data_IF_849400334081
#
_entry.id   IF_849400334081
#
_cell.length_a   1.000
_cell.length_b   1.000
_cell.length_c   1.000
_cell.angle_alpha   90.00
_cell.angle_beta   90.00
_cell.angle_gamma   90.00
#
_symmetry.space_group_name_H-M   'P 1'
#
loop_
_entity.id
_entity.type
_entity.pdbx_description
1 polymer ?
#
# COMPACT_ATOMS: atom_id res chain seq x y z
N UNK A 1 -49.82 44.37 11.61
CA UNK A 1 -49.95 43.08 10.84
C UNK A 1 -48.48 43.06 11.16
N UNK A 2 -48.71 42.44 12.59
CA UNK A 2 -47.67 41.49 13.59
C UNK A 2 -48.21 40.45 13.90
N UNK A 3 -47.45 39.21 13.64
CA UNK A 3 -47.50 38.32 14.84
C UNK A 3 -46.32 37.11 14.68
N UNK A 4 -45.45 37.31 15.31
CA UNK A 4 -44.42 36.40 15.72
C UNK A 4 -44.55 35.03 16.24
N UNK A 5 -44.08 33.95 15.65
CA UNK A 5 -43.89 32.60 16.10
C UNK A 5 -44.45 31.36 16.53
N UNK A 6 -44.81 30.54 16.20
CA UNK A 6 -44.96 29.72 16.70
C UNK A 6 -43.75 28.42 16.82
N UNK A 7 -43.09 28.02 17.80
CA UNK A 7 -42.40 26.80 18.23
C UNK A 7 -42.79 25.43 18.20
N UNK A 8 -42.51 24.73 17.60
CA UNK A 8 -42.48 23.24 17.70
C UNK A 8 -41.14 22.28 18.12
N UNK A 9 -41.01 22.61 19.21
CA UNK A 9 -39.83 21.48 20.14
C UNK A 9 -40.67 20.50 20.56
N UNK A 10 -40.53 19.12 19.59
CA UNK A 10 -40.82 18.13 20.25
C UNK A 10 -40.22 17.33 21.60
N UNK A 11 -40.73 17.37 22.47
CA UNK A 11 -39.79 17.01 23.60
C UNK A 11 -39.54 14.85 23.38
N UNK A 12 -38.49 14.87 23.49
CA UNK A 12 -38.55 13.59 23.79
C UNK A 12 -37.94 13.30 26.03
N UNK A 13 -38.75 12.34 25.67
CA UNK A 13 -38.79 11.82 27.31
C UNK A 13 -37.37 11.64 27.96
N UNK A 14 -36.89 12.07 28.61
CA UNK A 14 -35.71 11.43 29.19
C UNK A 14 -36.11 10.66 30.59
N UNK A 15 -35.70 9.16 31.29
CA UNK A 15 -36.22 9.26 32.27
C UNK A 15 -35.09 7.90 32.46
N UNK A 16 -33.84 8.24 33.50
CA UNK A 16 -32.97 7.32 33.72
C UNK A 16 -31.68 7.18 33.06
N UNK A 17 -31.13 8.49 33.33
CA UNK A 17 -29.71 8.53 32.91
C UNK A 17 -28.90 8.20 33.99
N UNK A 18 -28.05 7.17 33.09
CA UNK A 18 -26.68 6.70 34.47
C UNK A 18 -25.30 7.28 33.43
N UNK A 19 -24.53 7.79 34.72
CA UNK A 19 -23.14 8.51 34.31
C UNK A 19 -22.20 7.62 34.17
N UNK A 20 -22.14 6.81 32.65
CA UNK A 20 -21.00 6.42 32.35
C UNK A 20 -21.35 5.56 31.16
N UNK A 21 -22.40 5.58 30.07
CA UNK A 21 -22.03 5.34 28.69
C UNK A 21 -22.01 5.85 27.56
N UNK A 22 -20.85 6.45 27.24
CA UNK A 22 -20.72 6.57 25.95
C UNK A 22 -22.00 5.66 24.90
N UNK A 23 -23.24 6.60 24.46
CA UNK A 23 -24.16 6.33 23.84
C UNK A 23 -23.65 6.31 22.66
N UNK A 24 -23.12 4.73 22.20
CA UNK A 24 -22.61 4.62 20.19
C UNK A 24 -24.01 4.70 19.83
N UNK A 25 -24.65 5.64 19.09
CA UNK A 25 -25.12 5.75 18.54
C UNK A 25 -25.88 5.05 17.45
N UNK A 26 -26.88 4.37 17.48
CA UNK A 26 -27.73 3.55 16.82
C UNK A 26 -27.87 3.58 15.60
N UNK A 27 -26.61 3.15 14.49
CA UNK A 27 -26.78 3.65 13.27
C UNK A 27 -28.41 3.33 12.12
N UNK A 28 -29.07 4.21 11.48
CA UNK A 28 -30.45 4.08 11.26
C UNK A 28 -30.46 2.96 10.07
N UNK A 29 -29.28 2.47 9.67
CA UNK A 29 -29.11 1.84 8.39
C UNK A 29 -28.69 0.53 8.45
N UNK A 30 -28.17 0.25 9.86
CA UNK A 30 -27.55 -0.90 10.45
C UNK A 30 -28.60 -1.54 11.13
N UNK A 31 -29.23 -0.57 12.24
CA UNK A 31 -29.84 -1.25 13.30
C UNK A 31 -28.66 -1.65 14.62
N UNK A 32 -27.36 -1.44 14.63
CA UNK A 32 -25.90 -1.32 15.34
C UNK A 32 -25.35 -0.17 15.47
N UNK A 33 -24.62 -0.41 16.29
CA UNK A 33 -23.17 0.73 16.10
C UNK A 33 -22.34 -0.07 14.69
N UNK A 34 -21.98 0.73 13.71
CA UNK A 34 -21.00 0.45 12.90
C UNK A 34 -20.25 1.43 13.09
N UNK A 35 -19.61 0.93 11.72
CA UNK A 35 -17.82 1.69 11.63
C UNK A 35 -18.06 3.17 11.59
N UNK A 36 -19.24 3.41 10.27
CA UNK A 36 -19.24 5.16 9.79
C UNK A 36 -20.17 5.18 11.70
N UNK A 37 -20.74 4.90 12.68
CA UNK A 37 -20.74 5.51 14.14
C UNK A 37 -19.96 5.47 14.66
N UNK A 38 -18.73 5.12 14.90
CA UNK A 38 -17.20 4.77 15.34
C UNK A 38 -16.37 5.97 14.85
N UNK A 39 -16.62 6.10 13.43
CA UNK A 39 -15.84 7.02 12.97
C UNK A 39 -16.28 8.65 13.19
N UNK A 40 -17.67 8.77 13.04
CA UNK A 40 -18.36 10.04 13.69
C UNK A 40 -18.14 10.51 14.60
N UNK A 41 -17.42 9.59 16.07
CA UNK A 41 -17.12 9.70 17.24
C UNK A 41 -15.40 10.84 16.86
N UNK A 42 -14.73 10.31 16.27
CA UNK A 42 -13.42 10.75 16.12
C UNK A 42 -13.72 12.35 15.21
N UNK A 43 -14.38 12.75 14.45
CA UNK A 43 -14.59 13.86 13.74
C UNK A 43 -13.75 15.20 13.91
N UNK A 44 -14.07 15.06 15.43
CA UNK A 44 -13.60 16.27 16.38
C UNK A 44 -11.70 16.75 16.25
N UNK A 45 -11.44 15.16 16.18
CA UNK A 45 -10.19 15.07 16.44
C UNK A 45 -9.43 14.48 15.61
N UNK A 46 -10.14 14.18 14.45
CA UNK A 46 -9.81 14.32 12.78
C UNK A 46 -9.51 15.40 11.87
N UNK A 47 -9.31 16.56 12.59
CA UNK A 47 -9.34 17.56 12.07
C UNK A 47 -7.83 17.80 10.67
N UNK A 48 -8.06 18.43 9.66
CA UNK A 48 -6.80 18.74 8.72
C UNK A 48 -6.74 20.62 9.34
N UNK A 49 -7.68 21.19 9.67
CA UNK A 49 -7.71 22.20 9.81
C UNK A 49 -8.29 23.22 8.35
N UNK A 50 -8.66 22.34 7.38
CA UNK A 50 -9.42 22.38 5.97
C UNK A 50 -11.01 21.18 5.76
N UNK A 51 -11.70 22.54 6.02
CA UNK A 51 -13.26 21.78 5.94
C UNK A 51 -13.21 21.08 4.62
N UNK A 52 -12.89 21.46 3.22
CA UNK A 52 -13.42 20.81 2.33
C UNK A 52 -12.74 19.19 2.48
N UNK A 53 -11.23 19.40 3.12
CA UNK A 53 -10.34 17.87 3.00
C UNK A 53 -11.26 17.37 4.03
N UNK A 54 -11.83 17.87 5.16
CA UNK A 54 -11.99 17.26 6.63
C UNK A 54 -13.49 16.27 5.78
N UNK A 55 -13.91 17.48 5.67
CA UNK A 55 -15.26 16.97 4.80
C UNK A 55 -15.18 15.77 3.67
N UNK A 56 -14.42 15.75 2.66
CA UNK A 56 -14.16 14.48 1.31
C UNK A 56 -13.52 13.57 2.60
N UNK A 57 -12.67 13.19 3.46
CA UNK A 57 -12.60 12.24 4.77
C UNK A 57 -13.68 11.63 5.16
N UNK A 58 -14.43 12.66 5.96
CA UNK A 58 -15.77 12.28 6.25
C UNK A 58 -16.34 11.53 5.71
N UNK A 59 -16.99 11.97 4.16
CA UNK A 59 -17.51 11.61 3.43
C UNK A 59 -17.35 10.19 3.02
N UNK A 60 -16.27 9.75 3.06
CA UNK A 60 -15.54 8.23 2.79
C UNK A 60 -16.26 6.87 4.15
N UNK A 61 -15.65 8.30 5.55
CA UNK A 61 -15.87 7.18 6.49
C UNK A 61 -17.59 7.37 6.84
N UNK A 62 -18.43 8.03 6.27
CA UNK A 62 -19.47 7.81 7.07
C UNK A 62 -20.17 6.68 6.14
N UNK A 63 -19.63 6.41 4.58
CA UNK A 63 -20.03 5.44 4.06
C UNK A 63 -19.78 4.13 4.33
N UNK A 64 -18.87 3.95 5.38
CA UNK A 64 -18.60 2.43 5.79
C UNK A 64 -19.04 2.01 7.15
N UNK A 65 -19.64 1.30 6.57
CA UNK A 65 -20.72 0.38 7.89
C UNK A 65 -20.36 -1.01 8.01
N UNK A 66 -19.38 -1.72 7.49
CA UNK A 66 -18.79 -2.73 7.56
C UNK A 66 -17.60 -3.55 7.54
N UNK A 67 -16.88 -4.03 7.98
CA UNK A 67 -15.07 -4.24 7.29
C UNK A 67 -15.05 -4.93 7.21
N UNK A 68 -15.65 -5.48 5.63
CA UNK A 68 -14.92 -5.69 4.08
C UNK A 68 -14.78 -4.30 3.62
N UNK A 69 -15.67 -2.88 3.75
CA UNK A 69 -14.89 -1.57 2.97
C UNK A 69 -14.50 -0.94 3.78
N UNK A 70 -13.86 -0.88 5.17
CA UNK A 70 -13.04 -0.93 5.85
C UNK A 70 -11.44 0.18 5.17
N UNK A 71 -11.09 -0.81 4.36
CA UNK A 71 -9.93 -0.63 3.11
C UNK A 71 -9.99 0.57 2.03
N UNK A 72 -11.68 1.42 1.96
CA UNK A 72 -11.92 2.20 1.34
C UNK A 72 -11.92 3.35 2.03
N UNK A 73 -11.89 3.76 3.19
CA UNK A 73 -12.13 4.31 4.61
C UNK A 73 -10.60 5.05 3.66
N UNK A 74 -11.24 6.76 3.62
CA UNK A 74 -9.44 7.71 4.25
C UNK A 74 -9.63 8.17 5.69
N UNK A 75 -7.86 8.15 6.14
CA UNK A 75 -7.90 8.77 7.54
C UNK A 75 -7.26 10.19 7.12
N UNK A 76 -6.92 10.68 8.41
CA UNK A 76 -6.41 12.31 7.78
C UNK A 76 -4.78 11.84 8.98
N UNK A 77 -3.68 11.84 8.32
CA UNK A 77 -2.59 11.00 8.72
C UNK A 77 -1.88 12.45 9.08
N UNK A 78 -1.31 12.73 10.62
CA UNK A 78 -0.62 13.90 10.61
C UNK A 78 0.65 13.85 10.30
N UNK A 79 1.31 14.30 10.01
CA UNK A 79 2.39 14.29 9.22
C UNK A 79 3.55 13.96 9.92
N UNK A 80 3.77 14.24 11.40
CA UNK A 80 4.89 13.57 12.21
C UNK A 80 4.86 12.00 12.59
N UNK A 81 3.67 11.66 12.09
CA UNK A 81 3.33 9.97 11.91
C UNK A 81 4.64 9.36 10.58
N UNK A 82 5.39 10.71 9.43
CA UNK A 82 6.17 9.96 8.91
C UNK A 82 7.29 10.35 9.06
N UNK A 83 8.43 9.19 8.62
CA UNK A 83 9.57 9.50 8.84
C UNK A 83 10.43 8.84 7.73
N UNK A 84 11.78 9.28 7.45
CA UNK A 84 12.49 8.95 6.56
C UNK A 84 12.44 8.82 5.02
N UNK A 85 12.32 10.06 4.69
CA UNK A 85 11.87 10.86 3.55
C UNK A 85 13.01 10.71 2.48
N UNK A 86 12.34 10.09 1.15
CA UNK A 86 12.79 9.61 -0.10
C UNK A 86 12.28 10.37 -1.09
N UNK A 87 13.23 11.43 -1.60
CA UNK A 87 12.57 11.85 -2.86
C UNK A 87 12.65 11.21 -4.01
N UNK A 88 11.38 11.01 -4.96
CA UNK A 88 11.20 9.78 -5.96
C UNK A 88 11.40 10.70 -7.26
N UNK A 89 10.13 11.48 -7.45
CA UNK A 89 10.57 12.43 -8.29
C UNK A 89 9.38 13.65 -7.99
N UNK A 90 9.54 14.50 -9.19
CA UNK A 90 8.85 15.96 -8.68
C UNK A 90 7.43 15.61 -8.04
N UNK A 91 7.20 16.11 -6.71
CA UNK A 91 5.59 15.78 -6.48
C UNK A 91 5.72 14.73 -5.81
N UNK A 92 6.32 13.14 -5.77
CA UNK A 92 6.43 12.14 -4.77
C UNK A 92 7.61 12.09 -4.38
N UNK A 93 6.85 11.16 -3.36
CA UNK A 93 8.02 11.22 -2.20
C UNK A 93 7.51 9.73 -1.68
N UNK A 94 8.79 9.23 -0.65
CA UNK A 94 8.50 7.94 -0.13
C UNK A 94 8.67 8.02 1.43
N UNK A 95 8.05 7.75 1.84
CA UNK A 95 8.27 8.37 3.28
C UNK A 95 7.70 6.35 4.53
N UNK A 96 8.24 5.92 5.59
CA UNK A 96 7.61 5.42 6.14
C UNK A 96 6.38 6.10 7.39
N UNK A 97 5.62 5.07 7.28
CA UNK A 97 4.43 5.57 8.41
C UNK A 97 4.39 4.69 9.73
N UNK A 98 4.42 5.27 11.31
CA UNK A 98 4.91 4.59 11.86
C UNK A 98 3.34 3.57 12.45
N UNK A 99 2.70 4.10 12.08
CA UNK A 99 1.26 3.89 12.46
C UNK A 99 0.51 2.60 12.06
N UNK A 100 1.02 2.26 10.53
CA UNK A 100 0.00 1.58 9.48
C UNK A 100 -1.28 2.26 9.43
N UNK A 101 -2.09 1.41 8.40
CA UNK A 101 -3.38 1.45 8.10
C UNK A 101 -4.22 0.63 9.13
N UNK A 102 -5.22 1.27 8.99
CA UNK A 102 -6.47 0.58 9.85
C UNK A 102 -7.10 -0.37 9.00
N UNK A 103 -7.43 -1.32 10.12
CA UNK A 103 -8.03 -2.95 9.66
C UNK A 103 -9.31 -3.19 10.49
N UNK A 104 -9.37 -2.70 11.19
CA UNK A 104 -10.78 -3.45 12.08
C UNK A 104 -10.92 -2.26 13.55
N UNK A 105 -12.21 -2.48 14.05
CA UNK A 105 -11.87 -2.12 15.75
C UNK A 105 -11.54 -2.80 16.68
N UNK A 106 -11.51 -2.28 17.86
CA UNK A 106 -10.98 -3.27 19.44
C UNK A 106 -12.32 -2.67 20.33
N UNK A 107 -12.93 -3.86 20.34
CA UNK A 107 -14.13 -3.26 21.34
C UNK A 107 -13.57 -3.37 22.88
N UNK A 108 -12.64 -3.39 23.18
CA UNK A 108 -12.30 -3.65 24.34
C UNK A 108 -11.44 -2.31 24.81
N UNK A 109 -10.39 -2.34 23.97
CA UNK A 109 -9.63 -1.08 24.10
C UNK A 109 -10.11 0.18 23.51
N UNK A 110 -11.27 -0.08 22.94
CA UNK A 110 -12.17 0.96 21.81
C UNK A 110 -11.30 1.76 21.21
N UNK A 111 -10.61 1.38 20.17
CA UNK A 111 -9.46 1.94 19.44
C UNK A 111 -9.74 1.28 18.02
N UNK A 112 -9.21 2.07 17.11
CA UNK A 112 -8.64 1.28 15.72
C UNK A 112 -7.72 0.39 15.65
N UNK A 113 -8.17 -0.97 15.50
CA UNK A 113 -6.94 -1.59 14.54
C UNK A 113 -5.87 -1.47 13.81
N UNK A 114 -4.68 -1.25 13.86
CA UNK A 114 -3.74 -1.14 12.58
C UNK A 114 -2.91 -2.25 12.44
N UNK A 115 -2.67 -2.02 11.28
CA UNK A 115 -1.76 -3.20 10.86
C UNK A 115 -0.15 -2.51 9.75
N UNK A 116 0.36 -3.15 9.86
CA UNK A 116 1.85 -2.63 8.89
C UNK A 116 2.59 -1.10 9.43
N UNK A 117 2.67 -1.73 11.31
CA UNK A 117 3.36 -0.39 11.41
C UNK A 117 4.62 -0.29 10.94
N UNK A 118 5.44 1.13 10.53
CA UNK A 118 6.33 0.91 9.89
C UNK A 118 6.29 0.62 8.13
N UNK A 119 5.00 0.49 7.98
CA UNK A 119 5.51 0.56 6.74
C UNK A 119 5.68 1.44 5.80
N UNK A 120 6.37 0.97 4.54
CA UNK A 120 6.76 2.08 3.24
C UNK A 120 5.83 2.32 2.45
N UNK A 121 5.11 3.53 2.37
CA UNK A 121 4.20 4.34 1.42
C UNK A 121 4.64 5.29 0.88
N UNK A 122 3.78 5.81 -0.46
CA UNK A 122 4.34 6.57 -1.23
C UNK A 122 3.57 8.05 -0.97
N UNK A 123 4.15 9.24 -1.09
CA UNK A 123 3.11 10.25 -0.71
C UNK A 123 3.28 11.09 -2.07
N UNK A 124 1.63 11.78 -2.42
CA UNK A 124 2.22 12.39 -3.78
C UNK A 124 1.17 13.89 -3.69
N UNK A 125 1.91 14.45 -3.81
CA UNK A 125 1.55 16.40 -3.74
C UNK A 125 0.10 16.43 -4.36
N UNK A 126 -1.28 17.15 -3.45
CA UNK A 126 -2.74 17.48 -4.33
C UNK A 126 -2.29 18.83 -4.51
N UNK A 127 -2.35 18.78 -6.09
CA UNK A 127 -2.34 20.14 -6.64
C UNK A 127 -3.34 21.23 -6.84
N UNK A 128 -4.32 20.54 -6.36
CA UNK A 128 -5.47 21.25 -5.40
C UNK A 128 -6.40 20.75 -4.84
N UNK A 129 -6.23 20.94 -3.49
CA UNK A 129 -7.65 20.11 -2.25
C UNK A 129 -8.60 20.21 -2.64
N UNK A 130 -10.02 20.79 -3.35
CA UNK A 130 -11.19 21.68 -3.59
C UNK A 130 -11.58 20.34 -4.92
N UNK A 131 -10.13 19.57 -5.43
CA UNK A 131 -10.71 18.97 -7.31
C UNK A 131 -10.60 17.45 -6.82
N UNK A 132 -10.01 16.94 -5.59
CA UNK A 132 -9.54 15.71 -5.16
C UNK A 132 -10.32 14.51 -6.03
N UNK A 133 -11.70 14.35 -5.65
CA UNK A 133 -12.41 13.65 -6.43
C UNK A 133 -12.07 12.86 -8.21
N UNK A 134 -11.94 14.65 -8.44
CA UNK A 134 -11.85 14.50 -10.28
C UNK A 134 -10.52 14.00 -10.53
N UNK A 135 -9.44 14.70 -9.92
CA UNK A 135 -7.92 14.30 -10.38
C UNK A 135 -7.45 12.97 -10.28
N UNK A 136 -8.38 12.15 -8.91
CA UNK A 136 -7.19 11.03 -7.99
C UNK A 136 -8.64 10.24 -8.29
N UNK A 137 -9.65 10.32 -8.94
CA UNK A 137 -10.96 8.80 -8.86
C UNK A 137 -10.17 7.63 -8.91
N UNK A 138 -9.45 7.00 -9.32
CA UNK A 138 -8.83 5.91 -9.73
C UNK A 138 -7.82 5.61 -8.72
N UNK A 139 -7.33 6.18 -8.18
CA UNK A 139 -6.29 6.38 -7.02
C UNK A 139 -7.20 6.51 -5.27
N UNK A 140 -7.86 6.92 -5.60
CA UNK A 140 -9.16 7.01 -3.89
C UNK A 140 -9.23 5.32 -3.95
N UNK A 141 -9.08 4.80 -4.53
CA UNK A 141 -9.53 3.28 -4.06
C UNK A 141 -8.31 2.50 -3.58
N UNK A 142 -6.93 2.97 -3.67
CA UNK A 142 -5.70 2.45 -3.48
C UNK A 142 -4.96 4.01 -2.46
N UNK A 143 -5.65 4.46 -1.66
CA UNK A 143 -5.27 5.49 -0.33
C UNK A 143 -5.64 5.34 0.62
N UNK A 144 -4.68 5.62 1.51
CA UNK A 144 -4.49 5.14 2.97
C UNK A 144 -5.75 6.77 3.22
N UNK A 145 -4.85 7.25 3.00
CA UNK A 145 -5.39 8.79 3.69
C UNK A 145 -4.86 10.36 3.26
N UNK A 146 -5.20 11.15 3.75
CA UNK A 146 -4.23 12.42 3.41
C UNK A 146 -3.34 12.91 4.76
N UNK A 147 -2.37 13.65 4.39
CA UNK A 147 -1.86 14.27 5.63
C UNK A 147 -1.33 15.60 4.75
N UNK A 148 -0.81 16.82 5.24
CA UNK A 148 -0.47 17.97 5.08
C UNK A 148 1.34 18.22 5.59
N UNK A 149 2.37 18.45 4.49
CA UNK A 149 3.34 19.09 4.51
C UNK A 149 3.37 20.05 5.67
N UNK A 150 3.50 20.38 6.99
CA UNK A 150 3.69 21.39 7.82
C UNK A 150 4.84 22.92 7.22
N UNK A 151 5.64 22.44 6.96
CA UNK A 151 6.76 23.44 5.89
C UNK A 151 6.28 23.96 4.82
N UNK A 152 5.76 23.24 3.92
CA UNK A 152 5.21 23.76 2.25
C UNK A 152 4.06 24.09 2.47
N UNK A 153 3.03 23.72 3.44
CA UNK A 153 1.70 23.35 3.30
C UNK A 153 0.63 22.96 2.71
N UNK A 154 1.94 22.17 1.76
CA UNK A 154 0.80 20.60 0.72
C UNK A 154 0.12 19.92 1.19
N UNK A 155 -1.13 19.80 0.84
CA UNK A 155 -1.37 18.29 1.18
C UNK A 155 -0.79 17.36 0.70
N UNK A 156 -0.57 16.04 0.89
CA UNK A 156 -0.39 14.87 0.21
C UNK A 156 -1.02 13.84 0.25
N UNK A 157 -1.44 13.05 -0.54
CA UNK A 157 -2.34 11.48 -0.36
C UNK A 157 -1.48 10.61 0.09
N UNK A 158 -1.57 9.99 0.58
CA UNK A 158 -0.92 8.91 1.39
C UNK A 158 -1.55 7.16 0.90
N UNK A 159 0.02 7.03 -0.58
CA UNK A 159 -0.47 5.84 -1.50
C UNK A 159 -0.08 4.82 -0.96
N UNK A 160 -1.42 3.79 -1.50
CA UNK A 160 -0.98 2.33 -0.63
C UNK A 160 -0.09 1.42 -1.96
N UNK A 161 0.52 0.36 -1.60
CA UNK A 161 1.57 -0.51 -2.32
C UNK A 161 0.55 -1.40 -2.51
N UNK A 162 -1.12 -1.33 -2.95
CA UNK A 162 -1.31 -2.18 -3.55
C UNK A 162 -1.57 -2.06 -4.84
N UNK A 163 -1.40 -3.23 -5.67
CA UNK A 163 -1.09 -4.14 -6.99
C UNK A 163 -2.59 -3.34 -7.17
N UNK A 164 -2.07 -2.62 -8.94
CA UNK A 164 -3.28 -2.28 -9.27
C UNK A 164 -4.42 -3.37 -10.00
N UNK A 165 -3.47 -4.29 -10.69
CA UNK A 165 -4.41 -5.71 -11.52
C UNK A 165 -4.64 -6.39 -10.27
N UNK A 166 -4.24 -7.03 -8.99
CA UNK A 166 -4.35 -7.82 -7.94
C UNK A 166 -5.40 -7.41 -6.68
N UNK A 167 -5.70 -5.94 -6.69
CA UNK A 167 -6.04 -5.23 -5.70
C UNK A 167 -5.63 -5.38 -3.88
N UNK A 168 -4.46 -6.29 -3.92
CA UNK A 168 -3.92 -6.42 -3.13
C UNK A 168 -1.97 -6.42 -3.43
N UNK A 169 -1.49 -7.01 -2.50
CA UNK A 169 0.20 -6.99 -2.47
C UNK A 169 0.42 -8.46 -3.04
N UNK A 170 1.48 -8.18 -4.09
CA UNK A 170 1.51 -9.14 -4.88
C UNK A 170 2.90 -9.42 -5.04
N UNK A 171 3.65 -10.29 -5.74
CA UNK A 171 4.97 -10.38 -6.14
C UNK A 171 5.42 -9.25 -6.84
N UNK A 172 5.29 -8.87 -7.95
CA UNK A 172 5.58 -7.50 -8.51
C UNK A 172 5.74 -6.43 -7.88
N UNK A 173 4.87 -6.32 -6.45
CA UNK A 173 5.35 -5.22 -5.77
C UNK A 173 6.32 -5.28 -4.28
N UNK A 174 6.55 -6.83 -4.53
CA UNK A 174 7.59 -7.46 -3.59
C UNK A 174 9.03 -7.09 -4.40
N UNK A 175 9.12 -7.80 -6.01
CA UNK A 175 10.33 -7.35 -6.37
C UNK A 175 10.66 -5.86 -6.66
N UNK A 176 9.47 -4.93 -6.82
CA UNK A 176 9.81 -3.35 -6.60
C UNK A 176 10.78 -3.01 -5.71
N UNK A 177 10.97 -3.53 -4.22
CA UNK A 177 11.00 -3.29 -2.92
C UNK A 177 12.61 -3.78 -3.46
N UNK A 178 13.51 -4.64 -4.27
CA UNK A 178 14.77 -5.02 -4.20
C UNK A 178 15.09 -4.70 -5.67
N UNK A 179 14.71 -3.56 -6.23
CA UNK A 179 15.53 -3.31 -7.80
C UNK A 179 16.20 -2.46 -7.42
N UNK A 180 16.89 -2.06 -6.07
CA UNK A 180 18.44 -0.91 -5.58
C UNK A 180 18.88 -1.77 -5.32
N UNK A 181 19.01 -3.13 -4.90
CA UNK A 181 19.44 -4.21 -4.05
C UNK A 181 20.92 -4.74 -5.29
N UNK A 182 20.45 -4.84 -6.43
CA UNK A 182 20.96 -5.69 -7.28
C UNK A 182 20.94 -5.04 -8.95
N UNK A 183 22.15 -4.59 -9.67
CA UNK A 183 22.07 -3.84 -10.91
C UNK A 183 23.24 -5.50 -11.73
N UNK A 184 22.50 -5.19 -13.07
CA UNK A 184 23.72 -5.83 -13.95
C UNK A 184 25.16 -5.43 -14.43
N UNK A 185 24.69 -4.02 -14.35
CA UNK A 185 25.77 -3.28 -15.08
C UNK A 185 24.91 -2.28 -16.11
N UNK A 186 23.97 -3.67 -16.95
CA UNK A 186 23.80 -3.48 -17.85
C UNK A 186 22.03 -3.02 -17.89
N UNK A 187 21.82 -1.61 -18.47
CA UNK A 187 20.58 -0.71 -18.38
C UNK A 187 19.66 -1.94 -19.05
N UNK A 188 19.84 -2.23 -20.42
CA UNK A 188 19.05 -3.15 -21.07
C UNK A 188 18.37 -4.60 -20.20
N UNK A 189 19.32 -5.03 -19.81
CA UNK A 189 19.06 -6.62 -19.63
C UNK A 189 18.32 -6.39 -17.94
N UNK A 190 19.02 -4.86 -17.11
CA UNK A 190 18.05 -4.59 -16.03
C UNK A 190 16.92 -4.47 -16.27
N UNK A 191 16.21 -3.70 -17.57
CA UNK A 191 15.21 -3.11 -17.36
C UNK A 191 14.08 -4.71 -18.17
N UNK A 192 14.86 -5.38 -19.04
CA UNK A 192 14.38 -6.99 -19.27
C UNK A 192 13.92 -7.64 -18.44
N UNK A 193 14.55 -7.77 -17.36
CA UNK A 193 14.47 -8.49 -15.97
C UNK A 193 13.17 -8.14 -14.80
N UNK A 194 13.45 -7.18 -15.04
CA UNK A 194 12.56 -6.08 -14.28
C UNK A 194 11.21 -5.67 -14.60
N UNK A 195 11.13 -5.87 -16.59
CA UNK A 195 9.79 -6.36 -17.04
C UNK A 195 9.19 -7.50 -16.41
N UNK A 196 9.73 -8.70 -16.93
CA UNK A 196 9.34 -9.99 -16.39
C UNK A 196 8.82 -9.73 -14.99
N UNK A 197 9.86 -9.19 -13.77
CA UNK A 197 9.66 -9.17 -12.57
C UNK A 197 7.96 -8.53 -12.20
N UNK A 198 7.93 -7.53 -12.89
CA UNK A 198 6.61 -6.23 -12.83
C UNK A 198 5.36 -7.19 -13.18
N UNK A 199 5.30 -8.27 -14.13
CA UNK A 199 4.63 -8.74 -15.19
C UNK A 199 4.05 -10.20 -14.08
N UNK A 200 5.32 -10.16 -13.38
CA UNK A 200 5.13 -11.67 -12.07
C UNK A 200 3.90 -10.91 -11.00
N UNK A 201 2.44 -11.38 -11.10
CA UNK A 201 1.48 -11.13 -9.69
C UNK A 201 1.30 -12.19 -8.63
N UNK A 202 0.91 -13.70 -9.57
CA UNK A 202 1.08 -14.41 -8.64
C UNK A 202 2.15 -15.53 -9.02
N UNK A 203 2.81 -15.87 -10.18
CA UNK A 203 3.48 -16.93 -10.44
C UNK A 203 5.30 -16.74 -10.16
N UNK A 204 6.00 -17.04 -9.24
CA UNK A 204 6.92 -16.85 -9.10
C UNK A 204 7.73 -17.09 -10.24
N UNK A 205 7.60 -18.22 -11.11
CA UNK A 205 8.11 -19.30 -12.06
C UNK A 205 8.42 -18.34 -12.92
N UNK A 206 7.34 -17.09 -13.76
CA UNK A 206 7.75 -15.88 -14.47
C UNK A 206 8.67 -14.96 -14.62
N UNK A 207 8.84 -14.84 -13.49
CA UNK A 207 9.86 -13.99 -12.92
C UNK A 207 11.67 -14.29 -13.06
N UNK A 208 12.03 -13.78 -14.34
CA UNK A 208 13.61 -13.51 -14.02
C UNK A 208 14.19 -13.06 -13.01
N UNK A 209 15.35 -13.69 -12.72
CA UNK A 209 16.01 -13.21 -11.58
C UNK A 209 17.92 -13.21 -11.60
N UNK A 210 18.45 -12.21 -11.51
CA UNK A 210 19.57 -11.83 -11.52
C UNK A 210 20.48 -12.54 -10.56
N UNK A 211 21.08 -13.26 -10.93
CA UNK A 211 22.43 -14.46 -10.70
C UNK A 211 23.44 -13.95 -10.36
N UNK A 212 23.96 -12.94 -9.25
CA UNK A 212 25.22 -12.59 -9.30
C UNK A 212 26.57 -13.97 -9.30
N UNK A 213 27.73 -13.68 -10.47
CA UNK A 213 28.49 -15.02 -10.69
C UNK A 213 29.29 -15.47 -9.51
N UNK A 214 29.30 -14.97 -8.68
CA UNK A 214 29.92 -15.26 -7.18
C UNK A 214 29.32 -16.21 -6.20
N UNK A 215 27.96 -16.71 -6.81
CA UNK A 215 27.12 -17.48 -6.46
C UNK A 215 26.59 -18.82 -7.34
N UNK A 216 27.68 -18.98 -8.08
CA UNK A 216 27.76 -20.20 -8.91
C UNK A 216 29.47 -20.53 -8.72
N UNK A 217 29.25 -21.67 -8.02
CA UNK A 217 30.61 -22.31 -7.37
C UNK A 217 31.00 -23.76 -8.66
N UNK A 218 32.05 -24.16 -8.09
CA UNK A 218 32.23 -25.46 -9.45
C UNK A 218 31.82 -25.63 -10.74
N UNK A 219 32.12 -24.82 -11.66
CA UNK A 219 31.83 -24.35 -12.97
C UNK A 219 32.64 -25.34 -13.64
N UNK A 220 31.97 -26.09 -14.48
CA UNK A 220 32.46 -27.51 -15.28
C UNK A 220 32.07 -26.85 -16.29
N UNK A 221 32.60 -26.84 -17.76
CA UNK A 221 32.59 -27.09 -19.49
C UNK A 221 31.52 -28.15 -19.76
N UNK A 222 30.45 -28.03 -20.21
CA UNK A 222 30.22 -28.83 -20.85
C UNK A 222 30.22 -28.94 -22.83
N UNK A 223 30.30 -28.00 -23.18
CA UNK A 223 29.83 -27.43 -24.32
C UNK A 223 30.67 -26.37 -25.00
N UNK A 224 30.66 -25.57 -26.17
CA UNK A 224 31.22 -24.33 -26.24
C UNK A 224 30.32 -22.96 -25.72
N UNK A 225 28.88 -23.25 -26.11
CA UNK A 225 28.23 -22.30 -25.37
C UNK A 225 27.41 -22.82 -23.94
N UNK A 226 28.19 -24.26 -23.34
CA UNK A 226 26.92 -24.47 -22.10
C UNK A 226 27.97 -24.39 -21.21
N UNK A 227 27.82 -24.94 -20.25
CA UNK A 227 28.73 -24.99 -18.74
C UNK A 227 27.64 -25.50 -17.63
N UNK A 228 28.08 -26.28 -16.75
CA UNK A 228 27.44 -26.49 -15.60
C UNK A 228 28.09 -26.13 -14.25
N UNK A 229 26.89 -25.21 -13.08
CA UNK A 229 27.55 -24.94 -12.05
C UNK A 229 26.49 -25.03 -11.09
N UNK A 230 27.02 -25.20 -9.64
CA UNK A 230 26.15 -24.90 -8.46
C UNK A 230 25.67 -24.24 -7.87
N UNK A 231 24.38 -23.65 -7.80
CA UNK A 231 24.31 -22.56 -7.46
C UNK A 231 24.00 -22.04 -5.75
N UNK A 232 24.51 -21.60 -5.30
CA UNK A 232 24.67 -21.63 -3.95
C UNK A 232 23.25 -21.40 -3.60
N UNK A 233 22.58 -20.34 -3.63
CA UNK A 233 21.36 -19.40 -3.17
C UNK A 233 20.01 -20.47 -3.81
N UNK A 234 19.90 -20.80 -4.40
CA UNK A 234 19.34 -21.90 -5.20
C UNK A 234 17.57 -20.46 -5.47
N UNK A 235 16.69 -20.80 -6.10
CA UNK A 235 15.52 -20.46 -6.86
C UNK A 235 14.77 -19.48 -5.64
N UNK A 236 14.04 -18.59 -5.88
CA UNK A 236 13.08 -17.93 -5.17
C UNK A 236 12.05 -18.42 -5.17
N UNK A 237 11.05 -18.89 -4.05
CA UNK A 237 9.84 -20.27 -3.96
C UNK A 237 9.15 -19.10 -3.22
N UNK A 238 9.23 -18.02 -2.43
CA UNK A 238 8.12 -17.20 -1.54
C UNK A 238 8.68 -15.75 -1.06
N UNK A 239 7.83 -15.16 -0.62
CA UNK A 239 8.14 -13.86 0.26
C UNK A 239 8.49 -13.95 1.47
N UNK A 240 9.15 -13.46 2.61
CA UNK A 240 8.19 -13.52 3.66
C UNK A 240 8.53 -12.14 4.18
N UNK A 241 7.05 -12.01 5.37
CA UNK A 241 7.09 -10.63 5.36
C UNK A 241 7.73 -9.90 6.83
N UNK A 242 8.32 -11.01 7.42
CA UNK A 242 8.81 -10.45 8.62
C UNK A 242 10.61 -9.72 8.44
N UNK A 243 11.32 -10.43 7.45
CA UNK A 243 12.15 -9.62 6.97
C UNK A 243 11.95 -9.34 5.87
N UNK A 244 11.38 -8.83 5.35
CA UNK A 244 10.93 -7.96 3.98
C UNK A 244 12.42 -9.10 3.06
N UNK A 245 11.93 -9.99 3.08
CA UNK A 245 13.30 -11.05 1.64
C UNK A 245 12.40 -12.08 1.42
N UNK A 246 13.10 -12.45 0.07
CA UNK A 246 12.84 -13.75 -0.53
C UNK A 246 13.19 -14.92 0.35
N UNK A 247 12.29 -16.18 0.26
CA UNK A 247 12.67 -17.41 0.55
C UNK A 247 13.16 -18.04 -0.75
N UNK A 248 14.17 -19.06 -0.07
CA UNK A 248 14.71 -19.44 -1.10
C UNK A 248 14.90 -21.33 -0.80
N UNK A 249 14.74 -21.95 -1.97
CA UNK A 249 14.59 -23.58 -2.02
C UNK A 249 15.44 -23.86 -2.75
N UNK A 250 15.91 -25.19 -3.07
CA UNK A 250 16.73 -25.68 -3.63
C UNK A 250 18.44 -25.31 -3.68
N UNK A 251 18.61 -24.81 -2.47
CA UNK A 251 19.98 -24.86 -2.30
C UNK A 251 21.00 -25.66 -2.83
N UNK A 252 22.20 -25.16 -3.23
CA UNK A 252 23.43 -25.91 -4.07
C UNK A 252 22.53 -26.28 -5.36
N UNK A 253 21.68 -25.97 -6.06
CA UNK A 253 21.34 -26.64 -7.23
C UNK A 253 22.12 -26.59 -8.54
N UNK A 254 21.96 -27.97 -8.99
CA UNK A 254 22.89 -28.19 -10.28
C UNK A 254 21.90 -27.10 -11.22
N UNK A 255 22.47 -25.95 -12.17
CA UNK A 255 22.17 -25.27 -13.52
C UNK A 255 23.46 -25.49 -14.01
N UNK A 256 22.11 -25.48 -15.17
CA UNK A 256 23.02 -25.30 -16.49
C UNK A 256 23.10 -23.79 -16.92
N UNK A 257 24.54 -23.12 -17.47
CA UNK A 257 24.62 -21.75 -18.21
C UNK A 257 24.85 -22.00 -19.38
N UNK A 258 23.72 -21.17 -20.42
CA UNK A 258 23.79 -20.79 -21.16
C UNK A 258 24.50 -19.50 -21.84
N UNK A 259 25.80 -19.15 -22.51
CA UNK A 259 26.34 -18.52 -22.74
C UNK A 259 25.39 -17.37 -24.03
N UNK A 260 25.41 -15.86 -24.14
CA UNK A 260 24.61 -15.81 -25.00
C UNK A 260 25.74 -14.64 -25.98
N UNK A 261 26.02 -14.10 -26.73
CA UNK A 261 26.79 -13.94 -27.59
C UNK A 261 26.31 -12.38 -28.16
N UNK A 262 24.89 -12.21 -27.96
CA UNK A 262 24.49 -10.88 -28.37
C UNK A 262 23.28 -10.69 -27.90
N UNK A 263 22.97 -8.95 -26.90
CA UNK A 263 21.28 -8.64 -26.47
C UNK A 263 20.36 -9.11 -27.19
N UNK A 264 20.43 -9.35 -28.55
CA UNK A 264 19.47 -9.53 -29.96
C UNK A 264 18.64 -10.69 -29.57
N UNK A 265 19.41 -11.80 -28.75
CA UNK A 265 19.52 -12.81 -28.68
C UNK A 265 18.69 -13.40 -27.29
N UNK A 266 19.09 -12.46 -26.51
CA UNK A 266 18.07 -12.66 -25.06
C UNK A 266 16.62 -12.49 -24.60
N UNK A 267 16.03 -11.20 -26.26
CA UNK A 267 14.96 -10.96 -26.40
C UNK A 267 14.16 -11.96 -27.33
N UNK A 268 14.62 -12.44 -28.08
CA UNK A 268 13.95 -13.45 -29.04
C UNK A 268 13.93 -15.19 -28.68
N UNK A 269 15.25 -14.95 -27.77
CA UNK A 269 15.44 -16.89 -27.19
C UNK A 269 14.33 -16.93 -25.68
N UNK A 270 14.12 -15.69 -25.06
CA UNK A 270 13.28 -15.86 -23.86
C UNK A 270 11.76 -15.83 -23.76
N UNK A 271 11.29 -15.18 -25.27
CA UNK A 271 10.00 -14.90 -25.63
C UNK A 271 9.51 -16.27 -26.08
N UNK A 272 10.07 -17.43 -26.45
CA UNK A 272 9.61 -18.45 -26.99
C UNK A 272 9.93 -19.38 -25.92
N UNK A 273 10.23 -19.42 -24.43
CA UNK A 273 10.67 -20.40 -23.37
C UNK A 273 9.68 -20.20 -22.38
N UNK A 274 8.96 -18.76 -22.31
CA UNK A 274 8.07 -18.61 -20.73
C UNK A 274 6.62 -18.58 -21.23
#
# INVERSE_FOLDING_TARGET
MDSFTNSNKKLFNSSHINANEELYEICEICSYTCYAKRFQHYFENWTSGNNDIDKFIQDTQSSIHKFYDIDKTLEWIPYERFYNIKHIEEGRYKFNWVDGNIIDWDNKTQSWKRKGQNMSVELKILSNPINISLEFMDEINKTYGITQNPITNNYMMVLSNKCKECNDICYANRFQLNFKNWTSENNDIDKFIRDTQLSTHADLKKALEWIPYSKLNDIRYITVNRDRANWVDGNIIDWVDETKGWKRGGQNMIVELKKLNDLKNITLEFMDEV
#
